data_IF_934492838247
#
_entry.id   IF_934492838247
#
_cell.length_a   1.000
_cell.length_b   1.000
_cell.length_c   1.000
_cell.angle_alpha   90.00
_cell.angle_beta   90.00
_cell.angle_gamma   90.00
#
_symmetry.space_group_name_H-M   'P 1'
#
loop_
_entity.id
_entity.type
_entity.pdbx_description
1 polymer ?
#
# COMPACT_ATOMS: atom_id res chain seq x y z
N UNK A 1 -49.75 -27.73 56.30
CA UNK A 1 -49.89 -28.12 55.13
C UNK A 1 -49.17 -27.13 53.77
N UNK A 2 -48.38 -27.71 53.27
CA UNK A 2 -48.16 -26.96 51.31
C UNK A 2 -47.14 -25.58 51.75
N UNK A 3 -45.95 -25.96 51.30
CA UNK A 3 -44.74 -25.12 50.77
C UNK A 3 -45.31 -24.46 49.52
N UNK A 4 -44.29 -23.21 49.68
CA UNK A 4 -43.88 -23.02 48.45
C UNK A 4 -42.55 -21.90 48.63
N UNK A 5 -41.59 -22.57 47.97
CA UNK A 5 -40.49 -21.78 48.11
C UNK A 5 -40.55 -21.07 46.79
N UNK A 6 -39.69 -20.17 46.57
CA UNK A 6 -39.55 -19.14 45.76
C UNK A 6 -37.96 -17.89 45.63
N UNK A 7 -37.13 -18.81 45.12
CA UNK A 7 -35.95 -17.64 44.43
C UNK A 7 -36.19 -16.94 44.03
N UNK A 8 -36.26 -15.40 44.10
CA UNK A 8 -36.09 -14.28 43.64
C UNK A 8 -34.94 -13.73 43.08
N UNK A 9 -34.58 -14.83 41.57
CA UNK A 9 -33.66 -13.96 40.63
C UNK A 9 -34.24 -12.86 40.32
N UNK A 10 -33.90 -11.73 40.30
CA UNK A 10 -34.22 -10.73 40.00
C UNK A 10 -33.55 -10.17 38.79
N UNK A 11 -32.86 -10.08 37.47
CA UNK A 11 -32.09 -10.23 36.17
C UNK A 11 -32.10 -8.41 36.26
N UNK A 12 -30.55 -7.60 36.56
CA UNK A 12 -30.36 -6.56 35.82
C UNK A 12 -30.34 -6.61 34.51
N UNK A 13 -31.25 -5.85 33.95
CA UNK A 13 -32.00 -5.62 32.64
C UNK A 13 -30.53 -3.90 32.53
N UNK A 14 -29.90 -4.38 32.27
CA UNK A 14 -29.21 -2.66 31.68
C UNK A 14 -29.33 -2.30 30.28
N UNK A 15 -30.54 -1.66 30.24
CA UNK A 15 -31.13 -0.88 28.79
C UNK A 15 -29.94 -0.08 28.38
N UNK A 16 -29.18 -0.15 27.78
CA UNK A 16 -28.42 0.66 26.73
C UNK A 16 -28.92 1.62 26.15
N UNK A 17 -29.71 3.11 26.54
CA UNK A 17 -30.16 3.82 25.91
C UNK A 17 -28.89 4.44 24.68
N UNK A 18 -29.22 3.78 23.62
CA UNK A 18 -28.43 4.06 22.27
C UNK A 18 -28.75 5.72 21.88
N UNK A 19 -28.04 6.67 22.50
CA UNK A 19 -28.13 8.25 22.26
C UNK A 19 -27.90 8.11 20.28
N UNK A 20 -29.02 7.98 20.22
CA UNK A 20 -28.96 9.03 18.55
C UNK A 20 -28.63 10.36 18.41
N UNK A 21 -26.99 9.89 18.08
CA UNK A 21 -26.77 11.41 17.22
C UNK A 21 -26.48 11.47 16.09
N UNK A 22 -27.33 12.26 15.57
CA UNK A 22 -27.68 12.58 14.33
C UNK A 22 -26.30 13.09 13.69
N UNK A 23 -25.27 12.41 13.42
CA UNK A 23 -24.18 12.72 12.38
C UNK A 23 -24.78 13.04 11.19
N UNK A 24 -25.06 14.73 10.82
CA UNK A 24 -25.33 14.97 9.64
C UNK A 24 -24.19 14.73 8.81
N UNK A 25 -24.49 13.69 8.00
CA UNK A 25 -23.58 13.68 6.76
C UNK A 25 -23.79 14.25 5.83
N UNK A 26 -22.44 15.62 6.42
CA UNK A 26 -22.34 16.77 5.42
C UNK A 26 -20.83 17.07 5.17
N UNK A 27 -20.14 16.28 5.01
CA UNK A 27 -18.39 16.85 4.46
C UNK A 27 -18.02 15.17 3.87
N UNK A 28 -18.62 14.72 3.73
CA UNK A 28 -17.96 12.69 2.64
C UNK A 28 -17.82 13.40 0.48
N UNK A 29 -17.05 14.35 0.99
CA UNK A 29 -16.38 15.46 -0.56
C UNK A 29 -15.27 15.65 -0.16
N UNK A 30 -13.89 14.78 -0.70
CA UNK A 30 -12.98 15.49 -0.76
C UNK A 30 -12.31 15.56 1.09
N UNK A 31 -12.21 14.05 1.42
CA UNK A 31 -10.43 14.56 1.89
C UNK A 31 -9.65 15.06 0.54
N UNK A 32 -9.30 16.37 0.71
CA UNK A 32 -8.90 16.78 -0.66
C UNK A 32 -7.05 16.39 -0.96
N UNK A 33 -7.66 15.83 -2.21
CA UNK A 33 -6.40 14.95 -2.83
C UNK A 33 -5.28 16.26 -2.94
N UNK A 34 -4.12 15.76 -2.35
CA UNK A 34 -3.05 16.69 -2.36
C UNK A 34 -2.53 16.73 -3.87
N UNK A 35 -3.02 16.09 -4.75
CA UNK A 35 -2.70 15.73 -6.38
C UNK A 35 -3.41 15.66 -7.06
N UNK A 36 -3.10 16.29 -8.31
CA UNK A 36 -3.78 16.41 -9.48
C UNK A 36 -4.19 14.74 -10.63
N UNK A 37 -5.38 14.49 -10.62
CA UNK A 37 -5.86 13.63 -11.76
C UNK A 37 -5.40 14.46 -13.29
N UNK A 38 -4.80 13.38 -13.93
CA UNK A 38 -4.54 13.84 -15.82
C UNK A 38 -5.05 12.55 -16.07
N UNK A 39 -6.11 12.46 -17.03
CA UNK A 39 -6.43 11.22 -18.01
C UNK A 39 -5.59 11.45 -19.07
N UNK A 40 -4.84 10.03 -19.48
CA UNK A 40 -4.38 10.20 -20.61
C UNK A 40 -5.38 10.33 -22.03
N UNK A 41 -6.67 10.31 -21.91
CA UNK A 41 -7.36 10.14 -22.93
C UNK A 41 -8.76 10.51 -22.11
N UNK A 42 -9.63 10.63 -22.78
CA UNK A 42 -11.10 11.19 -22.43
C UNK A 42 -11.30 9.85 -21.68
N UNK A 43 -11.95 10.80 -20.19
CA UNK A 43 -11.94 10.39 -19.09
C UNK A 43 -13.71 9.19 -19.27
N UNK A 44 -13.90 8.32 -18.45
CA UNK A 44 -14.72 7.44 -18.62
C UNK A 44 -15.99 8.18 -18.04
N UNK A 45 -17.10 7.87 -18.17
CA UNK A 45 -18.57 8.67 -17.33
C UNK A 45 -18.25 8.48 -16.23
N UNK A 46 -17.74 7.25 -15.56
CA UNK A 46 -17.69 6.88 -13.88
C UNK A 46 -16.85 7.33 -13.37
N UNK A 47 -15.56 8.53 -14.04
CA UNK A 47 -14.08 9.03 -13.69
C UNK A 47 -14.28 9.52 -12.35
N UNK A 48 -15.40 10.07 -11.88
CA UNK A 48 -15.37 10.45 -10.61
C UNK A 48 -15.51 9.64 -9.36
N UNK A 49 -16.14 8.58 -9.79
CA UNK A 49 -16.47 7.04 -8.90
C UNK A 49 -14.86 6.29 -8.67
N UNK A 50 -14.25 6.48 -9.93
CA UNK A 50 -13.15 6.27 -10.31
C UNK A 50 -12.11 6.36 -9.46
N UNK A 51 -11.58 7.76 -9.52
CA UNK A 51 -10.29 8.57 -8.63
C UNK A 51 -11.11 8.37 -7.27
N UNK A 52 -12.53 8.40 -7.00
CA UNK A 52 -12.47 8.53 -5.11
C UNK A 52 -11.76 6.83 -4.86
N UNK A 53 -12.43 5.85 -5.91
CA UNK A 53 -11.38 4.79 -5.40
C UNK A 53 -10.18 4.57 -5.57
N UNK A 54 -9.81 5.02 -6.52
CA UNK A 54 -8.15 5.28 -6.51
C UNK A 54 -7.82 5.64 -5.29
N UNK A 55 -8.15 7.31 -5.10
CA UNK A 55 -7.59 7.82 -3.74
C UNK A 55 -7.21 6.86 -2.39
N UNK A 56 -8.40 5.71 -2.60
CA UNK A 56 -8.27 5.00 -0.91
C UNK A 56 -7.78 4.00 -1.47
N UNK A 57 -7.13 3.27 -2.80
CA UNK A 57 -6.04 2.29 -2.89
C UNK A 57 -4.65 2.61 -3.20
N UNK A 58 -4.44 4.35 -3.25
CA UNK A 58 -3.02 4.45 -3.88
C UNK A 58 -2.63 5.40 -2.62
N UNK A 59 -1.33 4.93 -1.81
CA UNK A 59 -1.15 6.27 -0.96
C UNK A 59 0.80 6.39 -1.44
N UNK A 60 1.32 7.16 -1.27
CA UNK A 60 2.29 8.28 -1.22
C UNK A 60 3.49 7.06 -0.05
N UNK A 61 4.73 6.84 -0.93
CA UNK A 61 5.74 6.57 1.31
C UNK A 61 6.13 7.68 1.63
N UNK A 62 6.18 7.72 2.91
CA UNK A 62 6.04 8.76 3.71
C UNK A 62 7.50 9.98 3.38
N UNK A 63 6.96 10.67 3.28
CA UNK A 63 7.79 11.94 2.82
C UNK A 63 8.15 12.32 1.61
N UNK A 64 6.98 11.49 0.65
CA UNK A 64 6.88 11.71 -0.75
C UNK A 64 5.98 12.30 -1.34
N UNK A 65 4.75 13.04 -0.69
CA UNK A 65 3.62 13.13 -1.41
C UNK A 65 3.42 13.26 -3.03
N UNK A 66 2.04 12.86 -3.57
CA UNK A 66 2.57 12.79 -4.94
C UNK A 66 2.10 14.15 -5.49
N UNK A 67 2.58 14.39 -6.69
CA UNK A 67 2.35 15.84 -7.42
C UNK A 67 0.94 15.26 -8.15
N UNK A 68 1.44 14.82 -9.43
CA UNK A 68 0.53 14.25 -10.60
C UNK A 68 0.09 12.23 -10.76
N UNK A 69 -1.07 12.29 -10.87
CA UNK A 69 -1.89 10.73 -10.87
C UNK A 69 -2.32 10.75 -12.05
N UNK A 70 -1.33 10.01 -13.35
CA UNK A 70 -2.07 9.93 -14.75
C UNK A 70 -2.41 8.50 -14.67
N UNK A 71 -3.57 8.04 -14.99
CA UNK A 71 -4.22 7.29 -15.53
C UNK A 71 -4.93 6.93 -16.79
N UNK A 72 -3.96 5.89 -17.53
CA UNK A 72 -4.70 5.51 -18.49
C UNK A 72 -5.67 4.24 -18.45
N UNK A 73 -6.21 3.91 -20.21
CA UNK A 73 -7.66 2.98 -19.88
C UNK A 73 -7.31 2.46 -20.83
N UNK A 74 -7.41 1.31 -20.80
CA UNK A 74 -7.90 -0.02 -21.76
C UNK A 74 -8.55 -0.91 -21.70
N UNK A 75 -9.59 -0.87 -22.93
CA UNK A 75 -10.27 -2.26 -22.32
C UNK A 75 -9.79 -4.01 -22.35
N UNK A 76 -10.14 -5.23 -21.75
CA UNK A 76 -9.56 -6.17 -22.47
C UNK A 76 -10.58 -7.00 -21.50
N UNK A 77 -10.79 -8.44 -21.95
CA UNK A 77 -11.57 -9.26 -21.51
C UNK A 77 -13.11 -8.98 -20.78
N UNK A 78 -13.82 -7.75 -21.49
CA UNK A 78 -14.78 -7.35 -21.40
C UNK A 78 -14.65 -6.73 -19.88
N UNK A 79 -13.44 -6.09 -19.55
CA UNK A 79 -13.77 -5.34 -18.06
C UNK A 79 -12.85 -4.41 -18.68
N UNK A 80 -12.80 -3.33 -17.92
CA UNK A 80 -12.00 -1.90 -17.59
C UNK A 80 -10.81 -2.08 -17.39
N UNK A 81 -9.20 -1.84 -18.24
CA UNK A 81 -8.06 -1.58 -17.15
C UNK A 81 -7.80 -0.57 -16.99
N UNK A 82 -6.78 -0.41 -16.05
CA UNK A 82 -6.86 1.31 -15.58
C UNK A 82 -5.06 0.79 -15.05
N UNK A 83 -3.75 1.30 -16.05
CA UNK A 83 -2.46 1.95 -15.11
C UNK A 83 -2.47 3.11 -15.20
N UNK A 84 -1.86 3.20 -13.83
CA UNK A 84 -2.13 4.61 -13.27
C UNK A 84 -0.56 4.63 -12.63
N UNK A 85 0.07 5.78 -13.21
CA UNK A 85 1.39 6.14 -12.56
C UNK A 85 1.29 7.54 -11.90
N UNK A 86 1.89 7.81 -10.49
CA UNK A 86 1.67 8.38 -9.45
C UNK A 86 3.35 8.95 -9.21
N UNK A 87 3.39 10.35 -9.43
CA UNK A 87 4.92 11.03 -9.92
C UNK A 87 4.92 11.69 -8.05
N UNK A 88 5.88 12.22 -8.33
CA UNK A 88 6.48 13.05 -6.57
C UNK A 88 7.50 13.72 -7.48
N UNK A 89 7.42 14.44 -7.72
CA UNK A 89 9.12 15.73 -7.22
C UNK A 89 10.17 15.72 -6.89
N UNK A 90 9.82 14.98 -5.54
CA UNK A 90 10.55 14.35 -4.09
C UNK A 90 11.56 12.72 -4.54
N UNK A 91 10.88 11.96 -6.13
CA UNK A 91 10.94 11.45 -6.01
C UNK A 91 12.03 10.70 -7.70
N UNK A 92 12.97 10.15 -8.08
CA UNK A 92 13.31 9.95 -9.71
C UNK A 92 12.71 9.01 -10.08
N UNK A 93 11.41 7.94 -9.66
CA UNK A 93 10.80 6.67 -9.80
C UNK A 93 9.02 7.01 -9.71
N UNK A 94 8.40 6.65 -10.42
CA UNK A 94 7.05 6.99 -10.24
C UNK A 94 6.85 5.53 -9.46
N UNK A 95 5.58 5.26 -8.76
CA UNK A 95 5.00 4.36 -8.41
C UNK A 95 3.98 3.87 -9.74
N UNK A 96 3.68 2.51 -9.59
CA UNK A 96 3.04 2.47 -10.72
C UNK A 96 1.87 1.46 -10.22
N UNK A 97 0.47 1.65 -10.31
CA UNK A 97 -0.26 0.62 -10.27
C UNK A 97 -1.25 0.20 -11.46
N UNK A 98 -1.38 -1.44 -11.82
CA UNK A 98 -2.32 -1.74 -12.46
C UNK A 98 -3.95 -1.79 -11.62
N UNK A 99 -4.75 -1.71 -12.52
CA UNK A 99 -6.30 -1.95 -11.79
C UNK A 99 -7.36 -2.80 -12.43
N UNK A 100 -8.31 -3.49 -12.48
CA UNK A 100 -9.47 -3.53 -13.44
C UNK A 100 -10.42 -2.89 -12.84
N UNK A 101 -11.46 -2.57 -13.61
CA UNK A 101 -12.98 -1.94 -13.26
C UNK A 101 -14.13 -2.81 -13.62
N UNK A 102 -14.99 -2.85 -12.52
CA UNK A 102 -16.10 -3.94 -13.29
C UNK A 102 -17.38 -4.03 -12.24
N UNK A 103 -18.31 -3.38 -12.72
CA UNK A 103 -19.68 -3.55 -11.73
C UNK A 103 -19.44 -2.59 -10.32
N UNK A 104 -18.50 -1.06 -10.74
CA UNK A 104 -18.61 -0.33 -10.09
C UNK A 104 -17.37 -0.71 -8.98
N UNK A 105 -17.04 -1.57 -9.44
CA UNK A 105 -15.80 -1.79 -8.63
C UNK A 105 -14.37 -1.67 -8.86
N UNK A 106 -13.75 -1.76 -8.08
CA UNK A 106 -12.18 -1.04 -8.43
C UNK A 106 -11.07 -2.14 -7.61
N UNK A 107 -10.61 -2.93 -8.43
CA UNK A 107 -9.35 -4.11 -7.67
C UNK A 107 -8.29 -3.85 -8.06
N UNK A 108 -7.43 -3.37 -7.10
CA UNK A 108 -5.88 -3.43 -8.00
C UNK A 108 -5.07 -4.68 -8.13
N UNK A 109 -4.57 -5.15 -9.34
CA UNK A 109 -4.65 -6.48 -9.57
C UNK A 109 -2.96 -6.59 -9.97
N UNK A 110 -2.03 -5.13 -9.77
CA UNK A 110 -0.96 -5.47 -9.51
C UNK A 110 -0.41 -4.20 -9.44
N UNK A 111 0.71 -4.01 -8.81
CA UNK A 111 1.97 -2.35 -8.13
C UNK A 111 3.41 -3.13 -8.80
N UNK A 112 3.93 -1.74 -8.82
CA UNK A 112 5.36 -1.55 -9.06
C UNK A 112 5.60 0.00 -8.09
N UNK A 113 5.99 -0.23 -6.91
CA UNK A 113 5.89 0.97 -6.03
C UNK A 113 7.35 1.47 -6.16
N UNK A 114 7.97 2.51 -6.60
CA UNK A 114 9.29 2.74 -6.95
C UNK A 114 9.36 4.47 -6.32
N UNK A 115 8.04 5.54 -6.13
CA UNK A 115 8.49 6.60 -5.28
C UNK A 115 8.72 7.11 -4.03
N UNK A 116 10.24 6.54 -3.76
CA UNK A 116 10.59 6.37 -2.71
C UNK A 116 11.54 7.92 -2.59
N UNK A 117 12.00 8.84 -2.17
CA UNK A 117 13.17 9.76 -1.30
C UNK A 117 14.43 9.57 -1.97
N UNK A 118 15.08 9.53 -2.23
CA UNK A 118 16.79 8.86 -2.89
C UNK A 118 17.56 8.57 -1.61
N UNK A 119 16.94 9.74 -0.46
CA UNK A 119 18.06 9.41 0.96
C UNK A 119 17.62 8.37 1.31
N UNK A 120 16.39 7.89 1.27
CA UNK A 120 15.52 6.35 1.86
C UNK A 120 15.84 5.00 1.01
N UNK A 121 15.69 5.58 -0.34
CA UNK A 121 16.46 4.39 -1.01
C UNK A 121 18.29 4.37 -0.71
N UNK A 122 18.64 5.42 -0.51
CA UNK A 122 20.29 5.17 0.01
C UNK A 122 20.22 4.22 1.14
N UNK A 123 19.62 4.83 2.23
CA UNK A 123 19.55 4.01 3.83
C UNK A 123 19.39 2.26 3.45
N UNK A 124 18.38 2.67 2.70
CA UNK A 124 17.74 1.15 2.37
C UNK A 124 18.85 0.05 1.84
N UNK A 125 19.86 0.27 1.20
CA UNK A 125 20.78 -0.16 0.86
C UNK A 125 21.68 -0.08 1.43
N UNK A 126 22.04 0.59 2.65
CA UNK A 126 23.08 0.65 3.30
C UNK A 126 22.95 -0.47 4.24
N UNK A 127 21.40 -0.65 4.62
CA UNK A 127 21.68 -1.39 6.07
C UNK A 127 21.27 -3.21 5.38
N UNK A 128 20.98 -2.83 3.62
CA UNK A 128 20.71 -4.30 3.42
C UNK A 128 22.26 -4.68 2.68
N UNK A 129 23.07 -3.79 3.11
CA UNK A 129 24.29 -4.50 2.97
C UNK A 129 25.45 -4.88 4.13
N UNK A 130 24.82 -4.01 5.06
CA UNK A 130 25.20 -4.60 6.40
C UNK A 130 24.97 -5.93 6.49
N UNK A 131 24.12 -6.47 6.05
CA UNK A 131 23.56 -7.96 6.24
C UNK A 131 24.70 -8.98 5.78
N UNK A 132 25.34 -9.79 6.55
CA UNK A 132 26.86 -10.51 5.57
C UNK A 132 26.69 -11.77 4.67
N UNK A 133 25.32 -12.17 4.58
CA UNK A 133 25.06 -13.51 3.79
C UNK A 133 24.62 -12.38 2.29
N UNK A 134 23.67 -10.91 1.67
CA UNK A 134 23.57 -10.08 0.91
C UNK A 134 24.78 -9.99 0.76
N UNK A 135 26.33 -8.82 1.39
CA UNK A 135 27.21 -8.61 1.55
C UNK A 135 28.36 -9.91 0.69
N UNK A 136 27.98 -10.87 1.44
CA UNK A 136 29.19 -11.75 0.62
C UNK A 136 28.59 -12.76 -0.57
N UNK A 137 27.17 -12.82 -0.95
CA UNK A 137 26.62 -12.48 -2.52
C UNK A 137 26.77 -11.63 -3.49
N UNK A 138 27.28 -10.42 -3.14
CA UNK A 138 27.23 -9.09 -3.89
C UNK A 138 29.05 -9.05 -4.44
N UNK A 139 30.02 -9.69 -4.39
CA UNK A 139 31.56 -9.70 -4.66
C UNK A 139 31.59 -8.33 -5.47
N UNK A 140 31.97 -7.04 -5.10
CA UNK A 140 32.60 -6.09 -5.88
C UNK A 140 32.07 -5.49 -7.39
N UNK A 141 30.71 -4.86 -7.34
CA UNK A 141 30.25 -3.85 -8.41
C UNK A 141 29.00 -4.38 -8.38
N UNK A 142 27.83 -4.78 -7.68
CA UNK A 142 26.89 -5.26 -8.22
C UNK A 142 26.12 -4.86 -8.82
N UNK A 143 26.25 -3.61 -9.43
CA UNK A 143 24.89 -2.41 -9.99
C UNK A 143 24.45 -1.96 -9.30
N UNK A 144 23.72 -0.98 -9.43
CA UNK A 144 22.80 0.38 -9.00
C UNK A 144 21.64 -0.99 -8.51
N UNK A 145 21.47 -1.28 -7.31
CA UNK A 145 20.20 -1.94 -6.52
C UNK A 145 18.93 -1.14 -7.15
N UNK A 146 17.62 -1.92 -7.33
CA UNK A 146 16.30 -1.27 -7.15
C UNK A 146 15.90 -1.45 -5.99
N UNK A 147 15.08 -0.56 -5.77
CA UNK A 147 14.25 -0.37 -4.31
C UNK A 147 12.86 -0.01 -4.51
N UNK A 148 11.96 -1.33 -4.19
CA UNK A 148 10.92 -1.22 -4.20
C UNK A 148 10.33 -1.30 -2.89
N UNK A 149 8.81 -0.33 -2.98
CA UNK A 149 8.22 -0.02 -1.43
C UNK A 149 7.01 -1.63 -1.69
N UNK A 150 7.02 -2.54 -0.57
CA UNK A 150 5.98 -3.65 -0.02
C UNK A 150 4.61 -3.37 0.81
N UNK A 151 3.70 -3.64 0.40
CA UNK A 151 2.84 -2.65 1.52
C UNK A 151 2.44 -3.83 2.19
N UNK A 152 1.56 -3.50 3.33
CA UNK A 152 1.30 -3.98 4.07
C UNK A 152 0.79 -5.93 4.42
N UNK A 153 -0.21 -5.52 3.35
CA UNK A 153 -0.87 -6.72 3.14
C UNK A 153 -0.09 -7.84 2.25
N UNK A 154 0.95 -7.19 1.44
CA UNK A 154 1.99 -8.53 1.06
C UNK A 154 3.13 -8.74 2.08
N UNK A 155 3.76 -7.63 2.60
CA UNK A 155 4.32 -7.97 3.80
C UNK A 155 4.36 -8.81 5.19
N UNK A 156 2.61 -9.13 5.09
CA UNK A 156 2.30 -9.78 6.32
C UNK A 156 2.76 -11.34 6.32
N UNK A 157 3.02 -11.72 4.97
CA UNK A 157 3.15 -12.76 4.18
C UNK A 157 5.00 -13.68 4.87
N UNK A 158 5.62 -12.13 5.04
CA UNK A 158 6.95 -12.44 5.15
C UNK A 158 7.65 -12.08 6.36
N UNK A 159 6.84 -11.02 7.30
CA UNK A 159 7.11 -9.83 8.34
C UNK A 159 6.23 -10.04 9.46
N UNK A 160 5.45 -8.82 9.17
CA UNK A 160 4.45 -8.32 9.58
C UNK A 160 3.53 -7.34 8.74
N UNK A 161 2.67 -6.94 9.34
CA UNK A 161 1.90 -6.05 8.40
C UNK A 161 1.57 -4.29 8.11
N UNK A 162 2.88 -4.18 8.09
CA UNK A 162 3.50 -2.50 7.70
C UNK A 162 4.26 -2.72 6.22
N UNK A 163 4.70 -1.42 6.04
CA UNK A 163 5.58 -1.30 4.59
C UNK A 163 7.26 -1.38 5.12
N UNK A 164 7.60 -2.29 3.70
CA UNK A 164 8.95 -2.40 4.22
C UNK A 164 9.43 -1.98 2.40
N UNK A 165 11.18 -2.33 2.48
CA UNK A 165 11.58 -1.80 1.33
C UNK A 165 11.94 -3.65 0.97
N UNK A 166 11.85 -3.53 -0.32
CA UNK A 166 13.14 -4.87 -0.86
C UNK A 166 14.10 -4.28 -1.88
N UNK A 167 15.19 -4.66 -1.75
CA UNK A 167 16.30 -3.88 -2.42
C UNK A 167 16.74 -5.22 -3.14
N UNK A 168 16.65 -5.05 -4.67
CA UNK A 168 17.31 -5.49 -5.40
C UNK A 168 18.29 -5.49 -5.65
N UNK A 169 19.68 -6.68 -5.86
CA UNK A 169 20.99 -6.30 -7.30
C UNK A 169 20.95 -7.36 -8.44
N UNK A 170 22.00 -6.95 -9.04
CA UNK A 170 22.33 -8.13 -10.47
C UNK A 170 21.38 -8.76 -10.86
N UNK A 171 20.73 -8.06 -12.02
CA UNK A 171 19.62 -8.67 -12.78
C UNK A 171 18.51 -9.64 -11.91
N UNK A 172 18.25 -8.76 -10.66
CA UNK A 172 17.07 -9.42 -9.53
C UNK A 172 17.21 -11.19 -9.15
N UNK A 173 18.60 -11.43 -9.15
CA UNK A 173 18.87 -12.51 -8.56
C UNK A 173 19.19 -12.56 -7.02
N UNK A 174 19.68 -11.41 -6.82
CA UNK A 174 19.70 -10.92 -5.09
C UNK A 174 19.15 -10.22 -4.38
N UNK A 175 17.91 -10.28 -3.41
CA UNK A 175 17.46 -9.44 -3.36
C UNK A 175 17.14 -9.93 -1.39
N UNK A 176 16.83 -8.44 -0.53
CA UNK A 176 16.41 -8.29 0.93
C UNK A 176 15.33 -7.25 1.31
N UNK A 177 15.03 -8.15 1.88
CA UNK A 177 13.26 -6.95 2.44
C UNK A 177 13.96 -6.12 3.71
N UNK A 178 14.12 -5.01 3.69
CA UNK A 178 14.57 -4.32 4.96
C UNK A 178 13.14 -3.59 5.54
N UNK A 179 13.32 -4.01 6.80
CA UNK A 179 12.46 -2.90 7.62
C UNK A 179 13.19 -1.86 8.09
N UNK A 180 12.89 -0.63 7.80
CA UNK A 180 13.46 0.83 7.64
C UNK A 180 12.74 1.29 9.14
N UNK A 181 12.27 0.67 9.78
CA UNK A 181 11.73 1.37 11.48
C UNK A 181 12.37 0.84 12.35
N UNK A 182 12.94 -0.45 12.15
CA UNK A 182 13.95 -1.19 12.98
C UNK A 182 15.80 -1.24 12.37
N UNK A 183 15.56 -0.75 11.27
CA UNK A 183 17.13 -0.96 10.42
C UNK A 183 18.01 -2.03 10.11
N UNK A 184 17.00 -3.16 9.70
CA UNK A 184 17.22 -4.88 9.54
C UNK A 184 17.00 -5.29 8.18
N UNK A 185 17.45 -6.39 8.09
CA UNK A 185 16.83 -7.21 7.10
C UNK A 185 16.34 -7.80 7.52
N UNK A 186 15.24 -8.22 7.15
CA UNK A 186 13.71 -9.31 7.70
C UNK A 186 14.25 -10.46 6.95
N UNK A 187 13.98 -10.71 5.95
CA UNK A 187 14.43 -11.38 4.80
C UNK A 187 14.94 -11.36 3.50
N UNK A 188 15.59 -12.66 2.96
CA UNK A 188 16.55 -12.77 1.80
C UNK A 188 16.33 -13.35 1.00
N UNK A 189 16.78 -13.20 -0.24
CA UNK A 189 16.88 -14.51 -1.34
C UNK A 189 17.87 -13.71 -2.77
N UNK A 190 18.08 -15.81 -2.89
CA UNK A 190 19.28 -15.95 -3.75
C UNK A 190 20.63 -15.53 -3.16
N UNK A 191 20.55 -15.57 -1.54
CA UNK A 191 22.14 -15.31 -0.82
C UNK A 191 22.12 -17.10 -0.77
N UNK A 192 23.56 -17.67 -0.74
CA UNK A 192 24.33 -18.85 -0.27
C UNK A 192 23.01 -20.13 -0.79
N UNK A 193 24.05 -20.93 -1.73
CA UNK A 193 23.86 -22.22 -2.20
C UNK A 193 23.95 -23.37 -1.21
#
# INVERSE_FOLDING_TARGET
>A
MKKISTLTVIMISTALIIGAGCITDTEIGNKARSYTVAWADAPPVDHTAIETKLSRQIAPYSGAAYDNVTVSVFEKDDAMHLRVSATSSACRYPDLYDFTYQNRELVRTGYLLEAIPEITRHDAVEIAMQNPEIAGALPGGSGVPTVKRILPETSEKFYATKTLLSVTWADASVSALVDMDTGSVVETWGVGG
#
